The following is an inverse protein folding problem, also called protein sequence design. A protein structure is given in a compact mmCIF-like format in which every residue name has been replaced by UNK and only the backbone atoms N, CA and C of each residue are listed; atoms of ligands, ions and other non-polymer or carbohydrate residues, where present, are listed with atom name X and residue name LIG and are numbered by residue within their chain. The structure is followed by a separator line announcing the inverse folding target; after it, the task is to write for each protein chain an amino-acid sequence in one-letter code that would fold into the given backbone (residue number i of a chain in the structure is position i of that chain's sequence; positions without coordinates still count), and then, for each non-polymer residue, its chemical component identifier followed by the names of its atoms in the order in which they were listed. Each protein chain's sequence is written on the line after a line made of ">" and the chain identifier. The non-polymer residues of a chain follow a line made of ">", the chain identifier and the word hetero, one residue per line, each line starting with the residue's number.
data_IF_866315186258
#
_entry.id   IF_866315186258
#
_cell.length_a   1.000
_cell.length_b   1.000
_cell.length_c   1.000
_cell.angle_alpha   90.00
_cell.angle_beta   90.00
_cell.angle_gamma   90.00
#
_symmetry.space_group_name_H-M   'P 1'
#
loop_
_entity.id
_entity.type
_entity.pdbx_description
1 polymer ?
#
# COMPACT_ATOMS: atom_id res chain seq x y z
N UNK A 1 5.73 17.71 7.82
CA UNK A 1 4.63 16.97 8.64
C UNK A 1 5.39 15.67 8.51
N UNK A 2 6.29 15.22 9.08
CA UNK A 2 7.31 13.47 8.93
C UNK A 2 6.07 12.38 8.76
N UNK A 3 6.50 11.37 7.95
CA UNK A 3 6.23 10.05 7.96
C UNK A 3 5.51 8.92 9.24
N UNK A 4 6.39 9.35 10.15
CA UNK A 4 6.23 8.99 11.70
C UNK A 4 5.41 9.44 12.68
N UNK A 5 4.98 10.50 12.44
CA UNK A 5 4.48 11.78 13.13
C UNK A 5 2.65 11.05 12.49
N UNK A 6 2.31 10.84 11.30
CA UNK A 6 1.26 10.43 10.59
C UNK A 6 1.15 9.27 11.22
N UNK A 7 1.93 8.14 11.46
CA UNK A 7 1.97 7.24 11.96
C UNK A 7 1.25 6.64 13.51
N UNK A 8 2.17 7.69 14.53
CA UNK A 8 1.53 7.90 15.54
C UNK A 8 0.62 8.48 15.85
N UNK A 9 -0.14 9.60 15.12
CA UNK A 9 -2.00 9.94 15.39
C UNK A 9 -2.68 8.85 14.82
N UNK A 10 -2.24 8.40 13.82
CA UNK A 10 -3.17 6.99 13.23
C UNK A 10 -3.04 5.90 14.18
N UNK A 11 -2.13 5.74 14.85
CA UNK A 11 -1.90 4.74 16.01
C UNK A 11 -2.46 5.18 17.30
N UNK A 12 -3.17 6.22 17.19
CA UNK A 12 -3.93 7.07 18.43
C UNK A 12 -5.07 6.06 19.25
N UNK A 13 -5.30 5.81 20.68
CA UNK A 13 -6.49 5.12 20.91
C UNK A 13 -7.44 6.01 20.47
N UNK A 14 -7.51 7.14 20.56
CA UNK A 14 -9.00 8.09 20.36
C UNK A 14 -9.30 8.17 19.18
N UNK A 15 -8.90 7.37 18.42
CA UNK A 15 -8.75 6.79 16.74
C UNK A 15 -9.36 4.95 16.72
N UNK A 16 -9.81 4.94 17.65
CA UNK A 16 -10.19 3.46 18.05
C UNK A 16 -11.26 2.75 17.64
N UNK A 17 -11.69 1.77 17.05
CA UNK A 17 -12.96 1.11 16.58
C UNK A 17 -13.39 0.95 17.98
N UNK A 18 -14.72 1.18 18.20
CA UNK A 18 -15.34 0.62 19.57
C UNK A 18 -15.39 -0.47 20.22
N UNK A 19 -15.31 -1.02 21.08
CA UNK A 19 -16.02 -2.05 21.59
C UNK A 19 -17.11 -2.16 21.50
N UNK A 20 -18.13 -3.70 21.60
CA UNK A 20 -19.36 -4.07 22.31
C UNK A 20 -19.59 -3.41 23.37
N UNK A 21 -19.28 -2.90 24.11
CA UNK A 21 -19.48 -2.21 25.31
C UNK A 21 -19.29 -0.34 25.45
N UNK A 22 -18.74 0.03 23.93
CA UNK A 22 -18.58 1.32 23.93
C UNK A 22 -17.39 2.07 23.97
N UNK A 23 -16.19 1.62 24.33
CA UNK A 23 -14.79 1.54 24.42
C UNK A 23 -13.94 1.47 23.56
N UNK A 24 -13.47 2.36 23.25
CA UNK A 24 -12.18 2.41 22.38
C UNK A 24 -11.60 1.24 22.32
N UNK A 25 -10.98 0.33 21.01
CA UNK A 25 -10.32 -0.58 21.22
C UNK A 25 -8.64 0.05 21.57
N UNK A 26 -7.81 -0.48 22.06
CA UNK A 26 -6.19 0.12 21.97
C UNK A 26 -5.35 -0.05 20.52
N UNK A 27 -6.11 -0.48 19.60
CA UNK A 27 -5.40 -0.99 18.64
C UNK A 27 -6.52 -0.64 17.36
N UNK A 28 -6.27 0.12 16.04
CA UNK A 28 -6.72 -0.04 14.94
C UNK A 28 -8.11 0.85 14.99
N UNK A 29 -7.74 1.47 13.96
CA UNK A 29 -8.51 3.28 13.00
C UNK A 29 -9.80 2.54 13.05
N UNK A 30 -11.28 3.39 13.57
CA UNK A 30 -12.33 3.22 12.54
C UNK A 30 -12.57 4.10 11.56
N UNK A 31 -11.37 3.49 10.53
CA UNK A 31 -11.55 4.07 9.26
C UNK A 31 -13.27 4.13 8.09
N UNK A 32 -13.58 2.82 8.71
CA UNK A 32 -14.59 2.48 7.93
C UNK A 32 -16.08 4.10 8.73
N UNK A 33 -16.18 4.54 9.60
CA UNK A 33 -16.71 5.82 10.02
C UNK A 33 -16.09 6.84 10.03
N UNK A 34 -14.81 7.08 8.84
CA UNK A 34 -13.82 8.03 8.96
C UNK A 34 -14.10 8.76 7.45
N UNK A 35 -14.14 7.81 6.92
CA UNK A 35 -14.27 7.45 5.19
C UNK A 35 -15.58 7.53 4.73
N UNK A 36 -16.19 8.39 3.84
CA UNK A 36 -16.91 7.84 3.30
C UNK A 36 -17.25 6.71 2.07
N UNK A 37 -16.61 5.90 2.41
CA UNK A 37 -16.14 4.66 1.22
C UNK A 37 -17.10 3.35 2.11
N UNK A 38 -17.65 2.83 1.36
CA UNK A 38 -18.85 1.67 1.99
C UNK A 38 -17.96 -0.04 1.76
N UNK A 39 -16.60 0.37 1.80
CA UNK A 39 -15.64 -1.09 1.99
C UNK A 39 -14.96 -1.20 2.46
N UNK A 40 -14.78 -1.89 3.26
CA UNK A 40 -14.64 -2.53 4.61
C UNK A 40 -13.17 -2.34 4.41
N UNK A 41 -12.12 -1.37 5.10
CA UNK A 41 -10.28 -1.32 4.99
C UNK A 41 -10.20 -1.62 5.83
N UNK A 42 -8.87 -2.64 5.38
CA UNK A 42 -8.01 -3.35 6.03
C UNK A 42 -6.30 -3.05 6.00
N UNK A 43 -5.54 -3.13 6.98
CA UNK A 43 -4.02 -2.82 7.03
C UNK A 43 -3.30 -3.60 5.99
N UNK A 44 -4.12 -4.46 5.39
CA UNK A 44 -3.77 -5.33 4.10
C UNK A 44 -3.92 -4.46 2.60
N UNK A 45 -4.64 -4.09 2.55
CA UNK A 45 -4.93 -3.10 1.49
C UNK A 45 -3.75 -1.68 1.32
N UNK A 46 -3.33 -1.33 2.61
CA UNK A 46 -2.47 -0.18 2.45
C UNK A 46 -1.12 -0.45 2.23
N UNK A 47 -0.91 -2.04 2.92
CA UNK A 47 0.07 -2.60 2.17
C UNK A 47 0.54 -2.81 0.78
N UNK A 48 -0.59 -3.24 0.29
CA UNK A 48 -0.72 -3.25 -1.14
C UNK A 48 -0.75 -2.29 -1.87
N UNK A 49 -1.10 -1.02 -1.75
CA UNK A 49 -1.04 0.38 -2.66
C UNK A 49 0.36 0.18 -1.91
N UNK A 50 0.85 0.42 -1.19
CA UNK A 50 2.15 0.62 -0.85
C UNK A 50 3.41 0.08 -1.64
N UNK A 51 3.55 -1.41 -1.98
CA UNK A 51 4.03 -1.88 -2.66
C UNK A 51 3.60 -1.47 -4.04
N UNK A 52 2.63 -1.18 -4.66
CA UNK A 52 1.99 -0.79 -5.97
C UNK A 52 2.71 0.41 -6.27
N UNK A 53 2.67 1.23 -5.74
CA UNK A 53 3.40 2.37 -5.68
C UNK A 53 4.62 2.37 -5.71
N UNK A 54 5.17 1.94 -5.05
CA UNK A 54 6.68 1.46 -4.80
C UNK A 54 7.01 0.58 -6.32
N UNK A 55 6.45 -0.08 -6.78
CA UNK A 55 6.56 -0.95 -7.84
C UNK A 55 6.41 0.38 -9.39
N UNK A 56 5.42 1.12 -9.50
CA UNK A 56 5.27 1.68 -10.16
C UNK A 56 5.84 2.95 -10.08
N UNK A 57 6.88 3.52 -9.53
CA UNK A 57 7.85 4.33 -9.48
C UNK A 57 9.63 3.82 -9.76
N UNK A 58 9.22 2.50 -10.43
CA UNK A 58 10.60 1.62 -11.04
C UNK A 58 11.25 1.12 -9.99
N UNK A 59 10.76 1.02 -8.84
CA UNK A 59 12.01 0.66 -7.46
C UNK A 59 12.23 -0.73 -7.27
N UNK A 60 13.53 -1.26 -7.24
CA UNK A 60 13.92 -3.05 -7.73
C UNK A 60 12.96 -3.69 -6.53
N UNK A 61 12.75 -4.49 -7.29
CA UNK A 61 11.64 -5.82 -6.33
C UNK A 61 12.28 -6.17 -5.19
N UNK A 62 13.60 -6.04 -4.96
CA UNK A 62 14.34 -6.90 -3.73
C UNK A 62 14.75 -5.47 -2.65
N UNK A 63 14.29 -3.94 -3.20
CA UNK A 63 14.41 -3.22 -2.28
C UNK A 63 13.25 -3.09 -1.80
N UNK A 64 12.16 -3.46 -2.44
CA UNK A 64 10.84 -2.99 -2.21
C UNK A 64 10.45 -4.36 -0.79
N UNK A 65 10.83 -5.84 -1.37
CA UNK A 65 11.13 -6.74 -0.45
C UNK A 65 11.22 -6.61 1.43
N UNK A 66 13.09 -6.22 1.17
CA UNK A 66 13.25 -5.79 2.31
C UNK A 66 12.38 -4.36 3.39
N UNK A 67 12.26 -3.75 2.78
CA UNK A 67 11.66 -2.50 2.65
C UNK A 67 9.83 -2.74 3.71
N UNK A 68 9.46 -3.93 3.04
CA UNK A 68 7.85 -4.97 4.28
C UNK A 68 8.09 -5.89 4.48
N UNK A 69 9.53 -5.90 5.23
CA UNK A 69 9.95 -7.34 5.76
C UNK A 69 9.87 -8.68 5.60
N UNK A 70 9.55 -9.10 4.73
CA UNK A 70 9.33 -10.23 3.69
C UNK A 70 10.03 -10.79 3.23
N UNK A 71 10.84 -11.95 3.39
CA UNK A 71 11.68 -12.63 2.07
C UNK A 71 10.58 -13.43 0.90
N UNK A 72 10.71 -13.40 0.15
CA UNK A 72 10.25 -13.91 -1.01
C UNK A 72 8.62 -14.32 -0.86
N UNK A 73 7.63 -13.71 -0.73
CA UNK A 73 6.61 -13.87 -0.96
C UNK A 73 5.95 -13.69 -2.60
N UNK A 74 5.16 -14.53 -2.82
CA UNK A 74 4.40 -14.58 -4.18
C UNK A 74 3.57 -13.01 -4.39
N UNK A 75 3.09 -12.68 -3.21
CA UNK A 75 2.04 -11.64 -3.73
C UNK A 75 2.61 -10.12 -3.65
N UNK A 76 3.92 -10.39 -3.32
CA UNK A 76 4.64 -8.61 -3.68
C UNK A 76 5.48 -9.08 -5.08
N UNK A 77 6.01 -9.62 -5.57
CA UNK A 77 6.01 -10.17 -6.34
C UNK A 77 5.21 -10.16 -7.96
N UNK A 78 4.24 -10.52 -7.36
CA UNK A 78 2.42 -10.64 -8.47
C UNK A 78 2.32 -9.23 -8.89
N UNK A 79 2.42 -8.63 -7.33
CA UNK A 79 1.50 -7.22 -7.88
C UNK A 79 2.92 -6.12 -8.72
N UNK A 80 4.38 -6.62 -8.14
CA UNK A 80 5.24 -6.23 -8.87
C UNK A 80 5.37 -6.22 -10.67
N UNK A 81 5.24 -7.76 -11.09
CA UNK A 81 5.25 -8.22 -12.15
C UNK A 81 3.66 -7.43 -12.82
N UNK A 82 2.83 -7.85 -12.45
CA UNK A 82 1.49 -6.93 -12.99
C UNK A 82 1.87 -5.51 -13.37
N UNK A 83 2.57 -4.35 -12.31
CA UNK A 83 2.39 -3.30 -12.88
C UNK A 83 3.96 -2.96 -13.65
N UNK A 84 5.21 -4.05 -13.62
CA UNK A 84 6.17 -3.69 -14.60
C UNK A 84 5.61 -4.62 -15.81
N UNK A 85 4.61 -5.46 -16.30
CA UNK A 85 4.11 -5.91 -17.34
C UNK A 85 3.16 -4.37 -18.03
N UNK A 86 2.19 -3.46 -17.36
CA UNK A 86 1.64 -2.78 -17.84
C UNK A 86 2.41 -1.96 -18.13
N UNK A 87 3.99 -1.27 -17.17
CA UNK A 87 5.03 -0.14 -17.80
C UNK A 87 5.33 -0.95 -18.72
N UNK A 88 5.81 -1.89 -19.50
CA UNK A 88 6.10 -2.63 -20.94
C UNK A 88 5.29 -2.18 -21.65
N UNK A 89 3.98 -2.57 -21.62
CA UNK A 89 3.44 -2.54 -22.82
C UNK A 89 3.00 -0.55 -23.07
N UNK A 90 3.54 -0.10 -22.47
CA UNK A 90 3.26 1.62 -22.65
C UNK A 90 4.58 2.14 -23.72
N UNK A 91 5.39 1.25 -22.55
CA UNK A 91 7.10 1.61 -23.40
C UNK A 91 7.46 1.47 -24.35
N UNK A 92 6.91 -0.45 -24.86
CA UNK A 92 7.44 -0.56 -26.50
C UNK A 92 6.96 0.53 -27.37
N UNK A 93 5.64 0.74 -27.60
CA UNK A 93 4.95 1.98 -28.55
C UNK A 93 5.91 3.24 -28.73
N UNK A 94 6.67 3.96 -27.61
CA UNK A 94 7.56 5.06 -27.53
C UNK A 94 8.99 4.24 -27.99
N UNK A 95 9.40 3.26 -27.47
CA UNK A 95 10.65 2.51 -28.04
C UNK A 95 10.68 2.27 -29.64
N UNK A 96 9.44 1.90 -30.42
CA UNK A 96 9.19 1.78 -31.97
C UNK A 96 9.51 2.85 -32.56
N UNK A 97 8.88 4.05 -31.79
CA UNK A 97 9.09 5.61 -32.43
C UNK A 97 10.72 6.12 -32.48
N UNK A 98 11.50 5.68 -31.42
CA UNK A 98 12.82 6.20 -31.52
C UNK A 98 13.79 5.45 -32.49
N UNK A 99 13.26 4.44 -32.29
CA UNK A 99 14.21 3.43 -33.62
C UNK A 99 13.62 3.67 -34.84
N UNK A 100 12.86 4.38 -35.68
CA UNK A 100 12.55 4.52 -36.91
C UNK A 100 13.34 5.63 -37.08
#
# INVERSE_FOLDING_TARGET
>A
MTLMTLFMTINSPENGKLNRKGNPKRAGIDIDNKLSFNKHITTHIFRHTHISFLAKQGIPLEAIQDRVGHSRGSRVTEIYLHITKKTKDQIIPILDTLTQ
#
